data_IF_315065559859
#
_entry.id   IF_315065559859
#
_cell.length_a   1.000
_cell.length_b   1.000
_cell.length_c   1.000
_cell.angle_alpha   90.00
_cell.angle_beta   90.00
_cell.angle_gamma   90.00
#
_symmetry.space_group_name_H-M   'P 1'
#
loop_
_entity.id
_entity.type
_entity.pdbx_description
1 polymer ?
#
# COMPACT_ATOMS: atom_id res chain seq x y z
N UNK A 1 -12.20 9.02 14.46
CA UNK A 1 -11.37 9.82 15.27
C UNK A 1 -10.20 8.88 15.31
N UNK A 2 -9.19 9.53 15.50
CA UNK A 2 -7.50 9.40 15.57
C UNK A 2 -7.73 8.87 17.08
N UNK A 3 -6.86 7.73 17.77
CA UNK A 3 -6.55 7.44 19.14
C UNK A 3 -5.15 7.13 19.10
N UNK A 4 -4.25 7.93 19.87
CA UNK A 4 -2.69 7.65 20.41
C UNK A 4 -2.58 7.02 21.85
N UNK A 5 -1.91 5.71 21.36
CA UNK A 5 -1.19 4.93 22.70
C UNK A 5 -0.06 5.57 23.12
N UNK A 6 0.34 6.40 24.25
CA UNK A 6 1.16 6.47 24.62
C UNK A 6 1.89 6.27 25.82
N UNK A 7 0.89 5.11 26.57
CA UNK A 7 0.81 4.59 27.84
C UNK A 7 0.27 3.64 27.80
N UNK A 8 0.79 2.07 28.91
CA UNK A 8 -0.77 1.12 28.91
C UNK A 8 -0.14 0.11 28.24
N UNK A 9 -0.72 -0.93 27.96
CA UNK A 9 -0.07 -2.39 27.33
C UNK A 9 0.20 -2.06 25.79
N UNK A 10 1.29 -2.24 25.67
CA UNK A 10 1.45 -2.54 24.34
C UNK A 10 0.99 -3.06 23.65
N UNK A 11 0.77 -4.78 23.95
CA UNK A 11 -0.08 -5.97 23.33
C UNK A 11 -1.26 -5.38 22.62
N UNK A 12 -2.15 -4.81 23.67
CA UNK A 12 -3.59 -3.89 23.37
C UNK A 12 -3.18 -3.36 22.14
N UNK A 13 -2.22 -2.13 21.93
CA UNK A 13 -1.86 -1.20 21.29
C UNK A 13 -1.74 -1.28 19.89
N UNK A 14 -0.76 -2.50 19.88
CA UNK A 14 -0.66 -2.89 18.61
C UNK A 14 -2.00 -4.05 18.23
N UNK A 15 -2.27 -4.70 19.00
CA UNK A 15 -3.45 -5.27 18.68
C UNK A 15 -4.62 -4.79 17.85
N UNK A 16 -4.73 -3.26 18.68
CA UNK A 16 -5.65 -2.70 17.94
C UNK A 16 -5.56 -1.19 16.97
N UNK A 17 -3.94 -1.43 16.80
CA UNK A 17 -3.54 -0.51 15.52
C UNK A 17 -3.36 -1.38 14.43
N UNK A 18 -3.25 -3.10 14.43
CA UNK A 18 -3.49 -3.55 13.80
C UNK A 18 -4.81 -4.48 12.71
N UNK A 19 -5.51 -4.13 13.58
CA UNK A 19 -6.71 -4.74 13.30
C UNK A 19 -7.78 -4.08 12.26
N UNK A 20 -6.96 -4.74 10.94
CA UNK A 20 -7.53 -4.13 9.61
C UNK A 20 -9.12 -4.80 9.33
N UNK A 21 -9.72 -4.17 8.84
CA UNK A 21 -11.26 -4.29 8.51
C UNK A 21 -11.26 -5.41 7.73
N UNK A 22 -12.27 -6.39 7.46
CA UNK A 22 -12.60 -7.22 6.95
C UNK A 22 -11.44 -8.21 7.33
N UNK A 23 -10.58 -7.84 7.97
CA UNK A 23 -9.41 -9.43 8.03
C UNK A 23 -9.59 -9.63 9.55
N UNK A 24 -9.48 -8.67 10.14
CA UNK A 24 -9.34 -8.83 11.89
C UNK A 24 -10.54 -8.27 12.74
N UNK A 25 -11.19 -8.61 13.83
CA UNK A 25 -12.33 -8.52 14.36
C UNK A 25 -12.11 -7.33 14.62
N UNK A 26 -12.50 -6.20 15.47
CA UNK A 26 -11.92 -4.72 16.34
C UNK A 26 -12.29 -5.20 17.50
N UNK A 27 -10.92 -4.26 18.08
CA UNK A 27 -10.53 -4.00 19.52
C UNK A 27 -11.84 -3.57 20.35
N UNK A 28 -12.16 -3.59 21.29
CA UNK A 28 -13.05 -2.95 22.24
C UNK A 28 -12.29 -2.16 23.24
N UNK A 29 -11.96 -1.30 23.49
CA UNK A 29 -10.70 -0.09 24.34
C UNK A 29 -11.88 1.07 24.42
N UNK A 30 -11.90 1.49 25.96
CA UNK A 30 -12.35 2.53 26.62
C UNK A 30 -13.93 2.67 25.96
N UNK A 31 -14.59 2.33 25.65
CA UNK A 31 -15.98 2.33 25.22
C UNK A 31 -16.12 2.17 23.76
N UNK A 32 -14.93 2.47 22.99
CA UNK A 32 -14.54 2.77 21.50
C UNK A 32 -14.10 1.18 20.59
N UNK A 33 -14.84 1.00 19.51
CA UNK A 33 -14.01 -0.18 18.61
C UNK A 33 -13.42 0.54 18.08
N UNK A 34 -12.04 -0.19 18.31
CA UNK A 34 -10.90 0.50 17.39
C UNK A 34 -10.63 -1.00 16.16
N UNK A 35 -10.42 -0.13 14.95
CA UNK A 35 -9.81 -0.65 14.20
C UNK A 35 -8.39 0.00 13.40
N UNK A 36 -7.43 -0.55 12.60
CA UNK A 36 -6.11 -0.40 12.16
C UNK A 36 -5.88 1.23 11.72
N UNK A 37 -5.12 1.67 12.35
CA UNK A 37 -4.35 2.95 12.22
C UNK A 37 -4.24 3.83 10.96
N UNK A 38 -3.95 3.14 10.05
CA UNK A 38 -3.84 3.13 8.36
C UNK A 38 -5.13 3.79 7.55
N UNK A 39 -6.10 3.54 8.27
CA UNK A 39 -7.42 4.03 7.63
C UNK A 39 -7.69 5.14 7.94
N UNK A 40 -7.29 5.82 8.77
CA UNK A 40 -6.91 7.86 9.55
C UNK A 40 -5.66 8.50 9.45
N UNK A 41 -4.54 7.58 9.56
CA UNK A 41 -3.51 7.90 9.68
C UNK A 41 -2.20 6.99 8.91
N UNK A 42 -2.22 6.44 8.01
CA UNK A 42 -0.94 5.53 7.55
C UNK A 42 0.02 5.93 7.09
N UNK A 43 0.55 7.43 7.23
CA UNK A 43 2.02 7.33 7.72
C UNK A 43 2.06 8.52 8.78
N UNK A 44 2.05 8.71 9.74
CA UNK A 44 2.09 9.66 10.73
C UNK A 44 3.25 9.95 11.12
N UNK A 45 3.58 10.68 10.19
CA UNK A 45 4.56 12.15 10.16
C UNK A 45 4.37 12.98 11.19
N UNK A 46 3.03 13.82 11.14
CA UNK A 46 2.79 14.72 12.24
C UNK A 46 2.59 13.97 13.64
N UNK A 47 2.68 12.85 13.93
CA UNK A 47 2.32 12.19 15.01
C UNK A 47 3.98 12.25 15.61
N UNK A 48 4.64 11.55 14.91
CA UNK A 48 6.39 11.37 14.99
C UNK A 48 6.64 13.22 15.49
N UNK A 49 6.53 14.20 14.83
CA UNK A 49 6.69 15.53 15.43
C UNK A 49 5.99 16.27 16.23
N UNK A 50 4.76 15.82 16.81
CA UNK A 50 4.59 15.99 17.87
C UNK A 50 4.76 15.13 19.18
N UNK A 51 5.08 14.18 18.96
CA UNK A 51 5.97 13.64 19.85
C UNK A 51 7.47 14.43 20.00
N UNK A 52 7.76 15.42 19.39
CA UNK A 52 9.28 16.13 19.81
C UNK A 52 10.23 15.60 18.92
N UNK A 53 9.70 14.34 17.21
CA UNK A 53 11.18 14.27 16.81
C UNK A 53 11.43 15.76 16.05
N UNK A 54 12.89 15.88 16.13
CA UNK A 54 13.41 17.06 15.04
C UNK A 54 13.52 16.79 13.78
N UNK A 55 13.57 15.61 13.28
CA UNK A 55 13.52 14.98 12.13
C UNK A 55 12.95 13.52 12.27
N UNK A 56 11.72 13.60 10.95
CA UNK A 56 10.86 12.50 10.59
C UNK A 56 11.34 11.40 8.95
N UNK A 57 11.50 10.52 9.48
CA UNK A 57 12.57 9.77 8.25
C UNK A 57 11.14 8.89 8.34
N UNK A 58 10.23 8.95 6.95
CA UNK A 58 9.07 8.45 6.92
C UNK A 58 9.22 6.95 6.02
N UNK A 59 8.70 5.73 6.22
CA UNK A 59 8.50 4.41 5.27
C UNK A 59 7.14 4.49 4.78
N UNK A 60 7.17 4.63 3.60
CA UNK A 60 5.81 4.26 2.94
C UNK A 60 6.38 3.13 1.85
N UNK A 61 5.25 1.81 2.70
CA UNK A 61 5.22 0.56 2.00
C UNK A 61 3.68 0.35 0.60
N UNK A 62 2.98 1.63 0.69
CA UNK A 62 1.96 1.75 -0.16
C UNK A 62 2.28 2.80 -1.37
N UNK A 63 3.00 2.82 -1.84
CA UNK A 63 3.50 3.35 -3.01
C UNK A 63 3.43 2.92 -4.34
N UNK A 64 3.18 1.36 -4.12
CA UNK A 64 3.32 0.94 -5.55
C UNK A 64 1.79 -0.06 -5.73
N UNK A 65 0.94 0.10 -4.75
CA UNK A 65 0.26 -0.64 -4.59
C UNK A 65 -1.23 0.30 -5.76
N UNK A 66 -0.97 1.07 -6.35
CA UNK A 66 -1.76 1.49 -7.19
C UNK A 66 -0.96 0.93 -9.11
N UNK A 67 -0.27 0.04 -8.75
CA UNK A 67 0.11 -0.42 -9.68
C UNK A 67 -0.74 -1.57 -9.96
N UNK A 68 -1.06 -2.62 -9.27
CA UNK A 68 -1.98 -3.48 -9.12
C UNK A 68 -3.34 -3.13 -9.23
N UNK A 69 -3.72 -2.23 -8.86
CA UNK A 69 -5.23 -1.67 -9.30
C UNK A 69 -4.98 -1.46 -10.72
N UNK A 70 -4.27 -1.07 -11.52
CA UNK A 70 -4.37 -0.68 -12.93
C UNK A 70 -4.33 -2.74 -13.68
N UNK A 71 -3.76 -3.37 -12.92
CA UNK A 71 -4.38 -5.21 -13.51
C UNK A 71 -5.46 -5.53 -12.97
N UNK A 72 -6.08 -5.11 -12.32
CA UNK A 72 -7.87 -5.20 -11.93
C UNK A 72 -8.82 -4.87 -13.03
N UNK A 73 -7.86 -3.71 -13.81
CA UNK A 73 -8.66 -2.77 -14.45
C UNK A 73 -8.76 -2.76 -15.60
N UNK A 74 -7.05 -3.50 -16.30
CA UNK A 74 -6.67 -3.39 -17.13
C UNK A 74 -7.19 -4.53 -18.34
N UNK A 75 -8.48 -4.00 -19.04
CA UNK A 75 -8.56 -4.41 -20.61
C UNK A 75 -7.48 -5.07 -21.03
N UNK A 76 -6.56 -6.34 -20.74
CA UNK A 76 -6.08 -6.56 -21.56
C UNK A 76 -5.89 -7.02 -23.22
N UNK A 77 -4.81 -5.81 -24.00
CA UNK A 77 -5.15 -5.33 -25.09
C UNK A 77 -4.39 -6.79 -25.63
N UNK A 78 -4.83 -7.81 -26.53
CA UNK A 78 -4.35 -8.60 -27.22
C UNK A 78 -2.84 -8.19 -27.98
N UNK A 79 -1.96 -8.27 -27.67
CA UNK A 79 -0.35 -8.12 -28.89
C UNK A 79 -0.90 -8.64 -30.05
N UNK A 80 -0.35 -7.61 -30.93
CA UNK A 80 -0.37 -8.30 -32.41
C UNK A 80 0.54 -9.51 -32.69
N UNK A 81 -0.13 -10.74 -32.95
CA UNK A 81 1.43 -11.83 -33.72
C UNK A 81 0.87 -11.56 -35.05
N UNK A 82 2.04 -10.93 -35.63
CA UNK A 82 1.64 -10.75 -37.18
C UNK A 82 1.77 -12.18 -38.18
N UNK A 83 1.19 -12.16 -38.67
CA UNK A 83 1.14 -12.84 -40.17
C UNK A 83 1.57 -14.67 -40.08
N UNK A 84 0.92 -15.82 -40.83
CA UNK A 84 0.48 -15.67 -42.27
C UNK A 84 -0.76 -16.61 -42.59
N UNK A 85 -1.79 -16.57 -42.74
CA UNK A 85 -2.89 -17.44 -43.86
C UNK A 85 -4.12 -17.22 -43.62
N UNK A 86 -4.61 -16.33 -45.09
CA UNK A 86 -5.59 -16.31 -45.07
C UNK A 86 -6.75 -16.84 -45.11
N UNK A 87 -7.63 -17.20 -44.91
CA UNK A 87 -8.99 -18.48 -44.72
C UNK A 87 -10.23 -17.19 -44.35
N UNK A 88 -11.16 -17.03 -45.28
CA UNK A 88 -12.38 -16.21 -44.78
C UNK A 88 -13.25 -17.44 -43.73
N UNK A 89 -13.27 -18.45 -43.65
CA UNK A 89 -13.77 -19.43 -42.80
C UNK A 89 -13.00 -19.14 -41.33
N UNK A 90 -11.86 -19.16 -41.02
CA UNK A 90 -11.26 -18.55 -39.98
C UNK A 90 -11.55 -17.05 -39.05
N UNK A 91 -11.76 -16.23 -39.91
CA UNK A 91 -12.56 -15.20 -40.22
C UNK A 91 -13.67 -14.86 -39.44
N UNK A 92 -14.61 -15.58 -40.15
CA UNK A 92 -16.20 -15.96 -39.47
C UNK A 92 -16.13 -16.73 -38.42
N UNK A 93 -15.19 -17.72 -38.13
CA UNK A 93 -15.19 -18.53 -37.09
C UNK A 93 -14.49 -17.77 -35.89
N UNK A 94 -13.70 -16.34 -36.09
CA UNK A 94 -13.08 -15.99 -35.17
C UNK A 94 -14.00 -14.68 -34.83
N UNK A 95 -14.77 -14.20 -35.69
CA UNK A 95 -15.58 -13.07 -35.56
C UNK A 95 -16.97 -13.80 -34.55
N UNK A 96 -17.17 -15.01 -35.16
CA UNK A 96 -18.38 -15.53 -34.36
C UNK A 96 -17.92 -15.87 -32.86
N UNK A 97 -16.49 -16.28 -32.48
CA UNK A 97 -16.13 -16.77 -31.12
C UNK A 97 -15.79 -15.17 -30.10
N UNK A 98 -15.81 -14.33 -31.39
CA UNK A 98 -15.60 -12.93 -30.46
C UNK A 98 -16.86 -12.69 -29.93
N UNK A 99 -18.07 -13.00 -30.66
CA UNK A 99 -19.39 -12.44 -30.49
C UNK A 99 -19.74 -13.42 -29.46
N UNK A 100 -19.10 -14.80 -28.93
CA UNK A 100 -19.12 -15.65 -28.00
C UNK A 100 -18.28 -15.21 -26.68
N UNK A 101 -17.23 -15.20 -27.29
CA UNK A 101 -15.93 -14.52 -26.43
C UNK A 101 -16.66 -12.94 -25.64
N UNK A 102 -17.61 -12.69 -25.23
CA UNK A 102 -17.53 -11.77 -23.93
C UNK A 102 -16.72 -12.42 -22.76
N UNK A 103 -15.62 -11.48 -22.98
CA UNK A 103 -14.65 -12.30 -21.53
C UNK A 103 -15.22 -12.15 -20.55
N UNK A 104 -15.46 -12.76 -19.67
CA UNK A 104 -16.39 -12.67 -18.53
C UNK A 104 -15.24 -12.02 -17.55
N UNK A 105 -15.83 -10.62 -18.13
CA UNK A 105 -15.28 -9.83 -16.67
C UNK A 105 -15.89 -10.53 -15.27
N UNK A 106 -15.24 -11.31 -14.76
CA UNK A 106 -15.78 -11.41 -13.27
C UNK A 106 -16.23 -10.05 -12.37
N UNK A 107 -17.33 -10.15 -12.15
CA UNK A 107 -17.36 -9.12 -11.40
C UNK A 107 -16.91 -8.66 -10.19
N UNK A 108 -16.06 -8.02 -9.43
CA UNK A 108 -15.50 -7.63 -8.05
C UNK A 108 -16.36 -8.43 -7.41
N UNK A 109 -15.80 -9.11 -5.94
CA UNK A 109 -16.63 -9.53 -5.18
C UNK A 109 -16.80 -8.15 -3.75
N UNK A 110 -17.88 -8.04 -2.96
CA UNK A 110 -17.74 -7.18 -2.39
C UNK A 110 -16.47 -6.93 -1.19
N UNK A 111 -15.96 -8.00 -0.47
CA UNK A 111 -14.45 -7.93 -0.44
C UNK A 111 -13.61 -6.97 -1.02
N UNK A 112 -13.12 -7.13 -2.14
CA UNK A 112 -12.48 -6.97 -3.11
C UNK A 112 -13.22 -5.28 -3.03
N UNK A 113 -13.69 -4.76 -3.33
CA UNK A 113 -14.44 -3.20 -4.05
C UNK A 113 -14.23 -2.77 -2.26
N UNK A 114 -14.52 -3.59 -1.27
CA UNK A 114 -13.89 -2.97 0.22
C UNK A 114 -12.51 -2.50 0.36
N UNK A 115 -11.93 -3.17 0.24
CA UNK A 115 -10.53 -3.51 0.44
C UNK A 115 -9.82 -2.78 -0.93
N UNK A 116 -10.23 -2.26 -1.90
CA UNK A 116 -9.90 -1.67 -3.12
C UNK A 116 -10.37 0.22 -2.71
N UNK A 117 -10.99 -0.17 -2.36
CA UNK A 117 -11.48 1.65 -1.74
C UNK A 117 -11.46 2.19 -0.40
N UNK A 118 -11.01 0.77 0.51
CA UNK A 118 -10.07 1.64 1.96
C UNK A 118 -8.42 2.22 1.07
N UNK A 119 -7.77 1.27 0.24
CA UNK A 119 -6.64 1.58 -0.40
C UNK A 119 -6.30 2.65 -1.12
N UNK A 120 -7.47 2.74 -1.64
CA UNK A 120 -7.64 4.43 -2.01
C UNK A 120 -7.46 5.59 -1.36
N UNK A 121 -8.81 5.19 -0.19
CA UNK A 121 -8.96 6.62 0.61
C UNK A 121 -7.66 6.74 1.58
N UNK A 122 -7.10 5.35 1.55
CA UNK A 122 -5.56 5.61 2.59
C UNK A 122 -4.54 6.27 1.57
N UNK A 123 -4.46 6.46 0.24
CA UNK A 123 -3.21 6.94 -0.57
C UNK A 123 -3.85 8.11 -0.52
N UNK A 124 -5.43 8.36 -0.57
CA UNK A 124 -5.51 9.94 -0.66
C UNK A 124 -5.14 10.71 0.44
N UNK A 125 -5.55 10.51 1.82
CA UNK A 125 -5.38 10.64 3.01
C UNK A 125 -3.69 10.60 3.38
N UNK A 126 -3.07 10.04 2.78
CA UNK A 126 -1.57 9.86 2.97
C UNK A 126 -0.76 10.70 2.11
N UNK A 127 -1.30 11.05 1.01
CA UNK A 127 -1.28 12.22 0.21
C UNK A 127 -1.40 13.53 0.52
N UNK A 128 -2.31 13.54 1.02
CA UNK A 128 -2.73 15.15 1.64
C UNK A 128 -2.11 15.57 2.94
N UNK A 129 -1.80 14.52 3.69
CA UNK A 129 -1.54 14.68 4.53
C UNK A 129 -0.01 14.85 4.51
N UNK A 130 0.76 14.37 3.66
CA UNK A 130 2.01 14.15 3.08
C UNK A 130 2.49 15.92 2.82
N UNK A 131 1.64 16.20 1.90
CA UNK A 131 1.28 17.45 1.03
C UNK A 131 1.39 18.55 2.08
N UNK A 132 0.65 18.58 3.19
CA UNK A 132 0.63 19.16 4.54
C UNK A 132 2.01 19.65 5.91
N UNK A 133 2.07 18.27 5.83
CA UNK A 133 3.43 17.71 6.88
C UNK A 133 3.88 16.49 6.45
N UNK A 134 5.10 17.59 5.42
CA UNK A 134 6.10 16.02 4.25
C UNK A 134 7.20 15.79 5.96
N UNK A 135 7.44 14.41 5.48
CA UNK A 135 8.97 13.66 6.31
C UNK A 135 10.25 14.41 5.83
N UNK A 136 11.20 14.31 6.67
CA UNK A 136 12.23 14.88 6.29
C UNK A 136 13.09 14.07 5.25
N UNK A 137 12.81 12.85 5.20
CA UNK A 137 13.21 11.78 4.35
C UNK A 137 12.17 10.94 4.73
N UNK A 138 11.37 10.39 3.04
CA UNK A 138 10.71 9.09 2.69
C UNK A 138 11.55 8.27 2.12
N UNK A 139 11.05 7.17 2.29
CA UNK A 139 11.47 5.91 1.93
C UNK A 139 10.44 4.95 1.94
N UNK A 140 10.51 4.79 0.27
CA UNK A 140 9.69 4.27 -0.34
C UNK A 140 10.06 2.63 -1.00
N UNK A 141 10.22 1.92 -0.38
CA UNK A 141 10.68 0.20 -0.54
C UNK A 141 10.07 -0.22 -1.95
N UNK A 142 10.57 -0.96 -2.84
CA UNK A 142 9.73 -1.20 -4.34
C UNK A 142 9.36 -2.77 -4.06
N UNK A 143 8.39 -3.46 -3.82
CA UNK A 143 7.88 -4.29 -3.50
C UNK A 143 6.43 -4.91 -4.14
N UNK A 144 6.64 -5.39 -6.02
CA UNK A 144 5.64 -5.22 -6.55
C UNK A 144 5.02 -6.99 -6.31
N UNK A 145 4.18 -7.05 -6.09
CA UNK A 145 3.00 -8.11 -6.15
C UNK A 145 3.35 -8.82 -4.53
N UNK A 146 3.79 -7.77 -3.73
CA UNK A 146 4.00 -8.81 -2.40
C UNK A 146 2.43 -8.26 -1.65
N UNK A 147 1.47 -9.06 -1.90
CA UNK A 147 0.11 -8.45 -0.65
C UNK A 147 0.48 -9.11 1.10
N UNK A 148 -0.51 -7.77 1.15
CA UNK A 148 -0.26 -7.85 3.28
C UNK A 148 -0.58 -9.28 3.32
N UNK A 149 -0.83 -10.72 2.58
CA UNK A 149 -0.93 -11.58 3.79
C UNK A 149 -0.18 -12.50 2.87
N UNK A 150 1.11 -11.88 1.86
CA UNK A 150 1.78 -13.24 1.30
C UNK A 150 3.40 -13.05 2.20
N UNK A 151 3.12 -13.91 3.59
CA UNK A 151 3.90 -14.10 4.44
C UNK A 151 4.82 -15.15 3.83
N UNK A 152 4.89 -15.69 3.09
CA UNK A 152 6.11 -16.58 2.56
C UNK A 152 6.86 -15.87 1.55
N UNK A 153 7.04 -14.93 1.32
CA UNK A 153 7.98 -13.48 0.74
C UNK A 153 8.31 -12.38 1.55
N UNK A 154 8.27 -12.90 2.60
CA UNK A 154 8.84 -11.60 3.58
C UNK A 154 10.28 -11.63 3.86
N UNK A 155 11.16 -12.49 3.26
CA UNK A 155 13.02 -12.59 2.61
C UNK A 155 12.49 -11.39 1.60
N UNK A 156 12.28 -11.47 0.46
CA UNK A 156 12.03 -10.19 -0.59
C UNK A 156 11.66 -9.02 -0.04
N UNK A 157 10.61 -9.24 0.42
CA UNK A 157 10.41 -7.73 1.19
C UNK A 157 11.45 -7.51 2.09
N UNK A 158 12.17 -7.87 2.96
CA UNK A 158 13.27 -6.91 4.01
C UNK A 158 14.21 -7.28 3.04
N UNK A 159 14.36 -8.02 2.00
CA UNK A 159 15.77 -7.35 1.04
C UNK A 159 15.57 -5.82 0.17
N UNK A 160 14.17 -5.54 -0.57
CA UNK A 160 13.54 -4.57 -1.16
C UNK A 160 13.83 -3.66 0.12
N UNK A 161 13.50 -3.65 1.35
CA UNK A 161 13.78 -3.04 2.32
C UNK A 161 15.09 -1.98 2.47
N UNK A 162 16.03 -3.18 2.88
CA UNK A 162 17.34 -3.01 2.83
C UNK A 162 17.92 -1.89 1.71
N UNK A 163 17.37 -2.26 0.25
CA UNK A 163 17.94 -1.82 -0.73
C UNK A 163 17.53 -0.24 -1.04
N UNK A 164 16.22 0.43 -0.39
CA UNK A 164 15.53 1.35 -0.40
C UNK A 164 16.23 2.43 0.51
N UNK A 165 16.95 1.89 1.93
CA UNK A 165 17.42 2.44 2.72
C UNK A 165 18.80 2.89 1.85
N UNK A 166 19.67 1.62 1.29
CA UNK A 166 20.92 2.16 0.58
C UNK A 166 20.90 3.60 -0.46
N UNK A 167 19.74 2.93 -1.15
CA UNK A 167 19.41 3.94 -2.49
C UNK A 167 19.37 5.38 -1.47
N UNK A 168 19.15 5.44 -0.26
CA UNK A 168 18.58 6.46 0.28
C UNK A 168 19.90 7.23 1.76
N UNK A 169 21.28 6.50 1.10
CA UNK A 169 22.03 6.38 1.97
C UNK A 169 22.89 7.78 2.25
N UNK A 170 23.21 8.92 1.20
CA UNK A 170 23.51 9.98 0.69
C UNK A 170 22.39 11.09 1.63
N UNK A 171 21.32 10.70 1.75
CA UNK A 171 20.30 12.01 2.65
C UNK A 171 20.36 11.35 4.04
N UNK A 172 20.53 9.95 4.40
CA UNK A 172 20.78 9.51 6.07
C UNK A 172 22.03 9.56 6.60
N UNK A 173 22.96 9.63 5.74
CA UNK A 173 24.32 9.37 6.65
C UNK A 173 24.87 11.39 7.34
N UNK A 174 23.99 12.68 6.71
CA UNK A 174 24.39 13.73 7.02
C UNK A 174 23.91 14.25 8.24
N UNK A 175 22.74 12.86 8.43
CA UNK A 175 21.31 13.00 9.81
C UNK A 175 22.39 12.44 11.13
N UNK A 176 22.96 11.56 10.44
CA UNK A 176 23.93 10.40 11.72
C UNK A 176 24.73 11.44 12.46
N UNK A 177 25.81 11.68 11.72
CA UNK A 177 26.86 12.56 12.02
C UNK A 177 26.38 13.94 12.65
N UNK A 178 25.16 14.64 12.77
CA UNK A 178 25.42 15.67 13.49
C UNK A 178 25.73 15.10 15.11
N UNK A 179 26.26 16.10 15.39
CA UNK A 179 26.83 15.78 16.93
C UNK A 179 24.99 16.43 17.72
N UNK A 180 24.60 15.28 18.62
CA UNK A 180 23.36 16.03 19.27
C UNK A 180 24.05 16.85 20.28
N UNK A 181 24.80 18.10 19.69
CA UNK A 181 24.56 19.15 21.16
C UNK A 181 23.73 19.29 22.45
N UNK A 182 23.18 18.72 23.08
CA UNK A 182 22.51 18.44 24.26
C UNK A 182 22.71 20.03 25.05
N UNK A 183 21.53 20.62 24.56
CA UNK A 183 21.35 22.18 25.48
C UNK A 183 20.77 21.71 26.64
#
# INVERSE_FOLDING_TARGET
RELWFTEGDLHLAIRASCSMPGLMAPVMHNGYWLVDGAVVNPVPVSLARAMGADIVIAVDLQHDAHLMQQDLLSMEMPRPESEEDFSWHSRLRTRLARMTSRRATRAPTAMEIMSTSIQVLENRLKRNRMAGDPPDILIQPFCPQISTLDFHRAGEAIAAGHLAVEKKMDELLPLVRTPVERI
#
